data_IF_380340740132
#
_entry.id   IF_380340740132
#
_cell.length_a   1.000
_cell.length_b   1.000
_cell.length_c   1.000
_cell.angle_alpha   90.00
_cell.angle_beta   90.00
_cell.angle_gamma   90.00
#
_symmetry.space_group_name_H-M   'P 1'
#
loop_
_entity.id
_entity.type
_entity.pdbx_description
1 polymer ?
#
# COMPACT_ATOMS: atom_id res chain seq x y z
N UNK A 1 14.19 -2.65 -5.17
CA UNK A 1 14.58 -3.75 -4.11
C UNK A 1 14.46 -3.60 -2.95
N UNK A 2 13.32 -4.08 -2.29
CA UNK A 2 12.78 -3.84 -1.17
C UNK A 2 14.09 -4.79 -0.26
N UNK A 3 14.51 -4.67 0.89
CA UNK A 3 14.66 -5.46 1.57
C UNK A 3 14.08 -6.30 2.35
N UNK A 4 13.10 -6.19 2.87
CA UNK A 4 11.95 -6.65 3.63
C UNK A 4 10.70 -5.79 2.76
N UNK A 5 8.95 -7.07 2.63
CA UNK A 5 8.24 -6.24 1.79
C UNK A 5 7.52 -7.51 2.76
N UNK A 6 6.43 -7.04 3.70
CA UNK A 6 5.36 -7.56 4.20
C UNK A 6 4.16 -7.29 4.23
N UNK A 7 3.09 -7.61 3.09
CA UNK A 7 1.78 -6.93 2.55
C UNK A 7 0.41 -7.84 2.98
N UNK A 8 -0.14 -7.29 4.38
CA UNK A 8 -1.27 -7.72 4.71
C UNK A 8 -2.21 -6.75 4.25
N UNK A 9 -3.44 -8.33 3.50
CA UNK A 9 -4.61 -7.60 3.17
C UNK A 9 -5.71 -8.20 4.58
N UNK A 10 -6.38 -7.14 4.77
CA UNK A 10 -7.90 -7.64 5.82
C UNK A 10 -8.66 -7.47 4.85
N UNK A 11 -10.04 -8.63 5.00
CA UNK A 11 -11.63 -8.16 4.94
C UNK A 11 -12.38 -8.69 5.22
N UNK A 12 -13.21 -7.72 6.18
CA UNK A 12 -13.86 -7.74 7.01
C UNK A 12 -15.31 -7.11 6.60
N UNK A 13 -16.26 -8.15 6.65
CA UNK A 13 -18.03 -7.51 6.55
C UNK A 13 -18.80 -6.44 7.53
N UNK A 14 -18.85 -5.44 6.70
CA UNK A 14 -19.32 -4.14 7.96
C UNK A 14 -20.69 -3.52 7.17
N UNK A 15 -21.66 -3.91 7.62
CA UNK A 15 -23.01 -3.87 7.41
C UNK A 15 -23.56 -4.01 5.78
N UNK A 16 -22.92 -4.97 5.44
CA UNK A 16 -23.39 -5.71 4.27
C UNK A 16 -22.29 -5.23 3.52
N UNK A 17 -21.36 -4.62 3.76
CA UNK A 17 -20.35 -4.48 2.50
C UNK A 17 -19.14 -4.62 3.26
N UNK A 18 -18.21 -5.42 1.96
CA UNK A 18 -16.63 -5.76 2.17
C UNK A 18 -15.91 -4.61 2.34
N UNK A 19 -15.21 -4.17 3.69
CA UNK A 19 -14.09 -3.02 3.74
C UNK A 19 -12.56 -4.06 3.43
N UNK A 20 -12.19 -3.68 2.71
CA UNK A 20 -10.81 -4.23 1.95
C UNK A 20 -9.75 -3.07 3.10
N UNK A 21 -9.09 -3.42 3.72
CA UNK A 21 -7.89 -2.48 3.67
C UNK A 21 -6.10 -3.79 3.55
N UNK A 22 -5.37 -2.38 3.07
CA UNK A 22 -4.02 -3.20 2.62
C UNK A 22 -3.05 -2.30 3.49
N UNK A 23 -2.46 -3.35 4.38
CA UNK A 23 -1.05 -2.60 5.18
C UNK A 23 0.19 -3.21 4.87
N UNK A 24 1.29 -2.36 4.29
CA UNK A 24 2.26 -2.95 4.07
C UNK A 24 3.62 -2.60 5.11
N UNK A 25 4.35 -3.19 5.01
CA UNK A 25 5.59 -3.34 6.07
C UNK A 25 6.64 -3.15 5.47
N UNK A 26 7.63 -2.37 5.21
CA UNK A 26 9.09 -2.26 4.05
C UNK A 26 10.07 -1.95 4.76
N UNK A 27 11.02 -2.54 4.59
CA UNK A 27 12.55 -2.29 4.82
C UNK A 27 13.07 -1.90 3.66
N UNK A 28 14.18 -0.90 3.71
CA UNK A 28 14.73 -0.71 2.38
C UNK A 28 16.32 -1.25 2.52
N UNK A 29 17.49 -0.83 1.52
CA UNK A 29 18.94 -1.35 1.94
C UNK A 29 18.87 -0.25 1.91
N UNK A 30 20.33 0.36 2.76
CA UNK A 30 21.17 1.46 2.28
C UNK A 30 21.98 2.53 3.46
N UNK A 31 21.77 2.28 4.85
CA UNK A 31 22.86 2.12 6.00
C UNK A 31 22.12 3.83 6.37
N UNK A 32 23.21 4.60 6.42
CA UNK A 32 22.86 6.12 6.89
C UNK A 32 21.81 7.24 6.04
N UNK A 33 22.11 6.98 4.86
CA UNK A 33 21.34 7.43 3.82
C UNK A 33 20.19 6.83 3.80
N UNK A 34 19.73 5.80 4.69
CA UNK A 34 18.30 5.40 4.25
C UNK A 34 17.07 6.44 4.22
N UNK A 35 17.42 7.54 5.36
CA UNK A 35 16.19 8.13 6.04
C UNK A 35 16.17 9.14 4.84
N UNK A 36 16.88 10.34 3.47
CA UNK A 36 16.82 10.55 3.09
C UNK A 36 16.05 10.24 1.19
N UNK A 37 16.70 9.11 1.13
CA UNK A 37 16.25 8.45 0.01
C UNK A 37 14.82 7.59 0.13
N UNK A 38 14.29 7.50 1.33
CA UNK A 38 13.03 6.80 1.74
C UNK A 38 11.74 8.14 1.64
N UNK A 39 12.21 9.29 2.71
CA UNK A 39 11.02 9.91 2.76
C UNK A 39 11.19 10.89 1.54
N UNK A 40 12.06 10.98 0.37
CA UNK A 40 11.52 11.67 -0.89
C UNK A 40 10.90 11.21 -1.97
N UNK A 41 11.29 9.51 -2.11
CA UNK A 41 10.83 8.75 -3.39
C UNK A 41 10.19 7.80 -3.22
N UNK A 42 10.75 6.93 -1.94
CA UNK A 42 9.60 5.95 -1.94
C UNK A 42 8.40 5.71 -1.08
N UNK A 43 8.74 7.02 -0.34
CA UNK A 43 6.62 7.07 0.41
C UNK A 43 5.91 7.53 -0.79
N UNK A 44 6.46 8.42 -1.68
CA UNK A 44 5.36 8.55 -2.54
C UNK A 44 5.24 7.36 -3.67
N UNK A 45 5.96 6.89 -4.34
CA UNK A 45 5.72 5.84 -4.74
C UNK A 45 5.08 4.58 -4.12
N UNK A 46 4.79 4.45 -3.00
CA UNK A 46 4.33 3.54 -2.33
C UNK A 46 2.64 3.69 -2.12
N UNK A 47 2.74 5.47 -1.53
CA UNK A 47 1.60 6.17 -1.70
C UNK A 47 0.57 5.83 -3.12
N UNK A 48 1.02 5.90 -4.38
CA UNK A 48 0.95 6.18 -5.94
C UNK A 48 -0.07 4.86 -5.84
N UNK A 49 1.32 3.89 -5.39
CA UNK A 49 0.81 2.30 -5.75
C UNK A 49 -0.30 2.20 -5.30
N UNK A 50 -0.83 2.53 -3.84
CA UNK A 50 -1.92 2.13 -3.17
C UNK A 50 -3.14 2.78 -3.42
N UNK A 51 -2.88 4.01 -3.91
CA UNK A 51 -3.94 5.23 -4.41
C UNK A 51 -4.41 4.24 -5.46
N UNK A 52 -3.76 3.71 -6.87
CA UNK A 52 -3.95 3.62 -7.81
C UNK A 52 -5.36 1.97 -7.59
N UNK A 53 -4.67 1.43 -6.66
CA UNK A 53 -5.11 -0.16 -6.35
C UNK A 53 -6.51 0.28 -5.87
N UNK A 54 -6.42 1.33 -4.98
CA UNK A 54 -8.14 1.91 -4.71
C UNK A 54 -9.10 1.79 -5.69
N UNK A 55 -8.09 2.86 -6.60
CA UNK A 55 -8.84 3.44 -7.93
C UNK A 55 -9.47 2.11 -8.52
N UNK A 56 -8.72 1.23 -8.71
CA UNK A 56 -9.29 0.30 -9.31
C UNK A 56 -10.05 -0.83 -8.99
N UNK A 57 -9.78 -0.92 -7.88
CA UNK A 57 -11.30 -1.96 -6.85
C UNK A 57 -12.02 -1.32 -6.75
N UNK A 58 -12.35 0.33 -6.75
CA UNK A 58 -13.47 0.57 -6.74
C UNK A 58 -13.89 0.65 -8.23
N UNK A 59 -13.42 1.05 -9.20
CA UNK A 59 -13.84 1.04 -10.57
C UNK A 59 -14.32 -0.63 -11.36
N UNK A 60 -13.59 -1.63 -10.58
CA UNK A 60 -14.14 -3.45 -10.86
C UNK A 60 -15.37 -3.33 -10.06
N UNK A 61 -15.56 -3.32 -8.43
CA UNK A 61 -16.35 -3.45 -7.46
C UNK A 61 -17.60 -2.34 -7.10
N UNK A 62 -16.93 -1.32 -7.11
CA UNK A 62 -18.54 -0.06 -7.13
C UNK A 62 -19.51 0.12 -8.32
N UNK A 63 -19.73 -0.79 -9.07
CA UNK A 63 -20.05 -0.77 -10.23
C UNK A 63 -21.61 -1.31 -10.14
N UNK A 64 -22.02 -1.75 -9.01
CA UNK A 64 -22.90 -2.54 -8.89
C UNK A 64 -24.00 -2.28 -7.46
#
# INVERSE_FOLDING_TARGET
PYKKWVHTHTFEEVNGFTVMSDKVEYDLYGGIFKSIVHSAFVKNSIVEIFSYRKKIISEVFESE
#
